data_IF_567134626580
#
_entry.id   IF_567134626580
#
_cell.length_a   1.000
_cell.length_b   1.000
_cell.length_c   1.000
_cell.angle_alpha   90.00
_cell.angle_beta   90.00
_cell.angle_gamma   90.00
#
_symmetry.space_group_name_H-M   'P 1'
#
loop_
_entity.id
_entity.type
_entity.pdbx_description
1 polymer ?
#
# COMPACT_ATOMS: atom_id res chain seq x y z
N UNK A 1 2.33 -0.54 -15.09
CA UNK A 1 2.97 -1.81 -13.79
C UNK A 1 2.06 -1.25 -12.54
N UNK A 2 1.56 -1.70 -11.92
CA UNK A 2 1.16 -0.86 -10.64
C UNK A 2 1.85 -2.04 -9.24
N UNK A 3 2.38 -1.90 -8.52
CA UNK A 3 2.45 -2.02 -7.30
C UNK A 3 1.40 -3.09 -6.95
N UNK A 4 1.32 -4.07 -7.00
CA UNK A 4 -0.26 -4.92 -6.78
C UNK A 4 0.19 -4.84 -5.46
N UNK A 5 -1.09 -4.35 -4.59
CA UNK A 5 -1.43 -4.75 -3.33
C UNK A 5 -2.45 -6.16 -3.30
N UNK A 6 -1.61 -7.07 -4.01
CA UNK A 6 -2.55 -8.26 -4.16
C UNK A 6 -1.50 -8.59 -3.13
N UNK A 7 -2.50 -9.21 -2.26
CA UNK A 7 -2.61 -9.67 -0.74
C UNK A 7 -1.00 -10.50 -1.05
N UNK A 8 0.36 -10.60 -0.16
CA UNK A 8 1.10 -12.19 -0.60
C UNK A 8 0.83 -12.53 0.19
N UNK A 9 -0.24 -13.78 -0.06
CA UNK A 9 -0.81 -15.45 0.18
C UNK A 9 0.18 -15.55 1.62
N UNK A 10 -0.03 -15.87 2.84
CA UNK A 10 0.66 -16.55 3.68
C UNK A 10 1.71 -17.30 3.24
N UNK A 11 2.76 -17.50 2.77
CA UNK A 11 4.28 -18.50 2.90
C UNK A 11 4.91 -18.53 4.38
N UNK A 12 3.73 -19.36 4.89
CA UNK A 12 4.35 -20.33 6.45
C UNK A 12 6.07 -19.93 6.85
N UNK A 13 5.85 -18.78 7.65
CA UNK A 13 6.88 -18.27 8.53
C UNK A 13 7.01 -19.84 9.49
N UNK A 14 8.32 -20.19 9.15
CA UNK A 14 8.96 -21.27 10.46
C UNK A 14 9.64 -20.09 11.13
N UNK A 15 9.00 -20.47 12.28
CA UNK A 15 8.90 -19.77 13.50
C UNK A 15 10.46 -20.04 13.82
N UNK A 16 11.38 -19.79 13.43
CA UNK A 16 12.89 -19.57 14.63
C UNK A 16 12.92 -18.86 15.76
N UNK A 17 12.31 -19.65 16.89
CA UNK A 17 12.49 -18.61 18.53
C UNK A 17 13.48 -17.63 18.69
N UNK A 18 13.38 -16.58 19.33
CA UNK A 18 14.02 -15.69 19.86
C UNK A 18 13.73 -14.63 20.69
N UNK A 19 13.24 -15.12 22.29
CA UNK A 19 12.94 -14.22 23.21
C UNK A 19 13.29 -12.60 23.18
N UNK A 20 13.66 -12.07 22.67
CA UNK A 20 14.10 -10.85 22.49
C UNK A 20 12.57 -9.72 22.61
N UNK A 21 12.67 -8.84 23.76
CA UNK A 21 11.76 -7.43 23.50
C UNK A 21 12.65 -6.61 23.57
N UNK A 22 12.65 -6.53 21.59
CA UNK A 22 13.04 -5.02 20.42
C UNK A 22 11.42 -4.49 20.51
N UNK A 23 11.34 -3.53 20.88
CA UNK A 23 10.20 -2.50 20.80
C UNK A 23 10.59 -2.20 18.89
N UNK A 24 10.14 -2.75 18.23
CA UNK A 24 10.36 -2.40 16.88
C UNK A 24 10.50 -1.01 16.66
N UNK A 25 11.91 -0.70 15.59
CA UNK A 25 12.18 0.82 15.40
C UNK A 25 11.51 1.52 15.18
N UNK A 26 10.43 2.07 15.80
CA UNK A 26 9.34 2.80 14.90
C UNK A 26 10.13 4.65 14.23
N UNK A 27 11.40 4.31 13.78
CA UNK A 27 11.82 5.41 12.88
C UNK A 27 10.78 5.85 11.90
N UNK A 28 9.92 6.46 11.79
CA UNK A 28 9.26 7.10 10.59
C UNK A 28 9.25 8.09 10.42
N UNK A 29 10.32 8.65 10.24
CA UNK A 29 11.05 9.97 9.62
C UNK A 29 11.39 9.80 8.12
N UNK A 30 12.50 8.87 8.01
CA UNK A 30 12.57 8.92 6.62
C UNK A 30 11.72 8.62 5.33
N UNK A 31 10.32 8.36 5.52
CA UNK A 31 9.32 8.27 5.16
C UNK A 31 8.80 9.60 4.61
N UNK A 32 8.31 10.10 6.17
CA UNK A 32 6.98 11.27 6.30
C UNK A 32 6.98 12.33 5.05
N UNK A 33 5.80 12.53 4.31
CA UNK A 33 5.55 13.61 3.25
C UNK A 33 4.66 12.68 2.45
N UNK A 34 4.61 13.14 1.37
CA UNK A 34 3.24 12.60 0.43
C UNK A 34 4.49 12.49 -1.37
N UNK A 35 4.78 11.30 -1.38
CA UNK A 35 5.12 10.83 -2.54
C UNK A 35 4.13 10.11 -3.71
N UNK A 36 4.91 10.89 -5.29
CA UNK A 36 3.81 10.86 -6.24
C UNK A 36 4.43 10.01 -7.22
N UNK A 37 4.07 9.29 -7.97
CA UNK A 37 3.75 8.71 -9.34
C UNK A 37 3.25 8.89 -9.85
N UNK A 38 3.27 10.24 -10.76
CA UNK A 38 2.01 10.63 -11.51
C UNK A 38 1.81 9.63 -12.68
N UNK A 39 2.83 8.64 -13.32
CA UNK A 39 2.77 7.92 -14.22
C UNK A 39 2.02 6.86 -14.61
N UNK A 40 2.50 5.93 -13.37
CA UNK A 40 0.90 5.39 -12.79
C UNK A 40 -0.33 5.59 -12.06
N UNK A 41 -0.83 6.78 -11.32
CA UNK A 41 -1.70 7.45 -10.89
C UNK A 41 -1.52 7.02 -9.61
N UNK A 42 -0.62 6.54 -8.62
CA UNK A 42 -0.45 6.35 -7.23
C UNK A 42 0.60 7.69 -6.37
N UNK A 43 0.35 7.09 -5.12
CA UNK A 43 0.65 7.96 -3.85
C UNK A 43 0.31 8.01 -3.32
N UNK A 44 1.71 7.78 -2.23
CA UNK A 44 1.40 7.45 -0.67
C UNK A 44 2.31 8.81 0.41
N UNK A 45 1.35 8.59 1.28
CA UNK A 45 1.01 9.65 2.41
C UNK A 45 1.81 8.99 3.03
N UNK A 46 2.60 9.47 4.37
CA UNK A 46 3.38 9.19 5.98
C UNK A 46 3.01 10.10 6.54
N UNK A 47 2.39 10.34 7.58
CA UNK A 47 2.19 11.29 8.51
C UNK A 47 2.39 10.52 9.98
N UNK A 48 3.17 10.46 10.66
CA UNK A 48 3.32 9.78 11.87
C UNK A 48 3.70 8.29 11.86
N UNK A 49 3.00 7.64 12.71
CA UNK A 49 2.77 6.32 12.09
C UNK A 49 1.38 5.66 11.21
N UNK A 50 1.16 6.98 10.75
CA UNK A 50 -0.40 6.69 9.47
C UNK A 50 0.50 6.83 7.96
N UNK A 51 -0.50 5.61 7.12
CA UNK A 51 -0.18 5.53 5.80
C UNK A 51 -1.34 5.64 5.02
N UNK A 52 -1.49 6.44 4.48
CA UNK A 52 -2.38 6.87 2.88
C UNK A 52 -1.66 6.01 1.66
N UNK A 53 -2.58 5.05 0.85
CA UNK A 53 -1.99 4.36 -0.32
C UNK A 53 -3.43 4.86 -1.29
N UNK A 54 -3.12 5.93 -2.08
CA UNK A 54 -4.09 6.42 -3.21
C UNK A 54 -3.49 5.95 -4.48
N UNK A 55 -4.61 4.94 -5.41
CA UNK A 55 -4.49 4.90 -6.95
C UNK A 55 -5.62 5.40 -7.43
N UNK A 56 -5.14 5.61 -8.50
CA UNK A 56 -6.04 6.34 -9.64
C UNK A 56 -6.18 5.58 -10.93
N UNK A 57 -7.26 5.66 -11.92
CA UNK A 57 -7.22 5.01 -13.24
C UNK A 57 -7.49 3.77 -13.40
N UNK A 58 -8.01 3.08 -12.51
CA UNK A 58 -8.88 2.05 -11.83
C UNK A 58 -9.44 1.49 -13.10
N UNK A 59 -9.67 0.23 -13.57
CA UNK A 59 -10.73 -0.02 -14.51
C UNK A 59 -11.81 -0.21 -13.64
N UNK A 60 -12.98 0.04 -14.24
CA UNK A 60 -14.15 0.07 -13.35
C UNK A 60 -15.01 -1.53 -13.94
N UNK A 61 -15.43 -2.03 -12.64
CA UNK A 61 -15.83 -3.87 -12.88
C UNK A 61 -17.03 -3.46 -13.53
N UNK A 62 -17.64 -2.67 -13.48
CA UNK A 62 -19.40 -2.85 -14.03
C UNK A 62 -18.76 -2.41 -15.93
N UNK A 63 -17.63 -1.64 -16.01
CA UNK A 63 -17.48 -1.14 -17.54
C UNK A 63 -16.06 -1.10 -17.54
N UNK A 64 -15.27 -2.06 -17.91
CA UNK A 64 -13.67 -2.00 -17.94
C UNK A 64 -13.03 -0.76 -19.39
N UNK A 65 -13.76 -0.24 -19.53
CA UNK A 65 -13.35 1.00 -20.86
C UNK A 65 -13.08 2.08 -20.00
N UNK A 66 -13.66 2.24 -18.89
CA UNK A 66 -13.97 3.47 -17.82
C UNK A 66 -12.70 2.97 -17.06
N UNK A 67 -11.71 4.46 -16.79
CA UNK A 67 -10.61 4.15 -15.57
C UNK A 67 -10.79 5.72 -14.75
N UNK A 68 -11.84 5.21 -14.34
CA UNK A 68 -12.38 6.67 -13.49
C UNK A 68 -12.75 6.01 -11.89
N UNK A 69 -11.94 5.20 -11.83
CA UNK A 69 -11.81 4.48 -10.42
C UNK A 69 -10.75 4.55 -9.67
N UNK A 70 -10.72 5.30 -8.57
CA UNK A 70 -9.46 5.19 -7.15
C UNK A 70 -10.26 4.43 -6.03
N UNK A 71 -9.14 3.76 -5.80
CA UNK A 71 -9.05 3.45 -4.30
C UNK A 71 -8.00 3.74 -3.31
N UNK A 72 -8.45 4.33 -1.91
CA UNK A 72 -7.45 4.23 -0.94
C UNK A 72 -7.75 3.96 -0.03
N UNK A 73 -6.25 3.57 1.04
CA UNK A 73 -6.56 2.36 1.34
C UNK A 73 -5.55 3.57 2.62
N UNK A 74 -5.85 3.52 3.64
CA UNK A 74 -5.70 4.14 5.17
C UNK A 74 -5.31 2.99 6.20
N UNK A 75 -4.28 3.10 6.59
CA UNK A 75 -3.89 1.98 7.71
C UNK A 75 -2.65 2.70 8.70
N UNK A 76 -2.05 1.71 9.36
CA UNK A 76 -0.61 2.38 9.96
C UNK A 76 0.37 1.34 9.53
N UNK A 77 1.59 2.08 9.55
CA UNK A 77 2.59 1.35 9.02
C UNK A 77 3.78 1.28 10.14
N UNK A 78 4.94 0.21 10.54
CA UNK A 78 5.95 0.50 10.73
C UNK A 78 7.11 0.12 9.55
N UNK A 79 8.13 0.29 9.96
CA UNK A 79 9.69 0.27 9.28
C UNK A 79 10.85 -0.71 10.10
N UNK A 80 10.99 -2.14 9.22
CA UNK A 80 12.06 -2.55 9.70
C UNK A 80 13.26 -3.09 8.60
N UNK A 81 14.14 -2.83 9.10
CA UNK A 81 15.06 -3.27 8.70
C UNK A 81 15.41 -2.94 7.04
N UNK A 82 14.41 -2.19 6.46
CA UNK A 82 14.26 -1.51 4.81
C UNK A 82 13.41 -1.90 4.74
N UNK A 83 12.19 -2.42 5.24
CA UNK A 83 10.97 -2.69 4.57
C UNK A 83 10.00 -2.06 5.37
N UNK A 84 8.52 -1.57 4.60
CA UNK A 84 7.23 -1.20 5.44
C UNK A 84 6.61 -2.36 5.55
N UNK A 85 6.15 -2.15 6.56
CA UNK A 85 5.32 -2.79 6.82
C UNK A 85 3.33 -1.82 7.15
N UNK A 86 3.08 -2.65 6.26
CA UNK A 86 1.30 -1.99 6.53
C UNK A 86 0.02 -2.94 7.11
N UNK A 87 -0.83 -2.14 8.23
CA UNK A 87 -1.53 -2.87 8.79
C UNK A 87 -2.72 -1.86 8.41
N UNK A 88 -3.26 -2.32 7.20
CA UNK A 88 -5.04 -1.64 6.58
C UNK A 88 -5.87 -1.54 7.60
N UNK A 89 -6.30 -0.36 7.89
CA UNK A 89 -7.45 -0.40 8.79
C UNK A 89 -8.60 0.01 7.96
N UNK A 90 -8.35 0.90 6.85
CA UNK A 90 -10.06 1.32 5.68
C UNK A 90 -9.63 0.83 4.58
N UNK A 91 -10.15 0.76 3.33
CA UNK A 91 -10.55 0.72 2.01
C UNK A 91 -11.20 1.54 1.77
N UNK A 92 -11.26 2.47 0.57
CA UNK A 92 -12.52 3.59 0.13
C UNK A 92 -12.48 3.27 -1.43
N UNK A 93 -13.15 2.45 -2.22
CA UNK A 93 -13.37 2.99 -3.87
C UNK A 93 -14.25 3.80 -3.89
N UNK A 94 -13.77 5.08 -4.65
CA UNK A 94 -14.45 5.91 -5.79
C UNK A 94 -14.43 5.85 -7.18
N UNK A 95 -15.61 5.95 -7.57
CA UNK A 95 -16.04 5.63 -9.42
C UNK A 95 -16.13 7.45 -9.23
N UNK A 96 -15.78 8.34 -10.55
CA UNK A 96 -15.20 9.82 -10.64
C UNK A 96 -15.80 10.69 -9.55
N UNK A 97 -14.89 10.12 -8.35
CA UNK A 97 -14.98 10.88 -6.99
C UNK A 97 -15.89 10.77 -6.27
N UNK A 98 -17.00 9.91 -6.32
CA UNK A 98 -18.16 9.48 -5.78
C UNK A 98 -17.91 8.38 -5.49
N UNK A 99 -17.75 8.37 -4.06
CA UNK A 99 -17.88 6.89 -2.75
C UNK A 99 -18.96 5.45 -3.64
N UNK A 100 -18.43 4.87 -3.60
CA UNK A 100 -19.33 3.59 -4.03
C UNK A 100 -19.98 2.91 -3.06
N UNK A 101 -21.02 2.57 -3.34
CA UNK A 101 -21.57 1.75 -2.20
C UNK A 101 -20.87 0.36 -1.83
N UNK A 102 -21.26 0.70 -0.57
CA UNK A 102 -20.43 -1.12 0.08
C UNK A 102 -20.58 -1.96 -0.40
N UNK A 103 -21.45 -2.84 -0.84
CA UNK A 103 -21.84 -3.97 -2.13
C UNK A 103 -21.36 -3.56 -3.13
N UNK A 104 -20.85 -2.51 -4.22
CA UNK A 104 -19.99 -2.61 -5.02
C UNK A 104 -18.19 -2.52 -4.77
N UNK A 105 -18.32 -1.73 -3.74
CA UNK A 105 -16.62 -1.84 -2.81
C UNK A 105 -16.54 -3.53 -2.93
N UNK A 106 -17.36 -3.69 -1.74
CA UNK A 106 -16.79 -5.80 -2.11
C UNK A 106 -16.83 -6.33 -3.25
N UNK A 107 -18.07 -6.11 -3.85
CA UNK A 107 -17.53 -6.51 -5.42
C UNK A 107 -16.20 -6.42 -6.25
N UNK A 108 -15.85 -5.15 -6.01
CA UNK A 108 -14.68 -4.63 -6.17
C UNK A 108 -13.47 -5.07 -5.66
N UNK A 109 -13.13 -5.67 -4.14
CA UNK A 109 -12.54 -5.95 -3.46
C UNK A 109 -12.48 -7.70 -3.91
N UNK A 110 -13.39 -8.28 -3.86
CA UNK A 110 -13.69 -9.49 -4.17
C UNK A 110 -12.67 -10.07 -4.99
N UNK A 111 -12.23 -9.60 -6.10
CA UNK A 111 -11.25 -9.85 -6.94
C UNK A 111 -9.45 -9.78 -6.18
N UNK A 112 -9.25 -8.60 -5.16
CA UNK A 112 -8.07 -8.38 -4.80
C UNK A 112 -8.64 -8.47 -3.02
N UNK A 113 -8.51 -9.44 -2.30
CA UNK A 113 -9.07 -9.58 -1.22
C UNK A 113 -7.78 -9.20 -0.56
N UNK A 114 -7.88 -7.92 0.21
CA UNK A 114 -7.16 -7.24 1.47
C UNK A 114 -7.86 -7.34 2.55
N UNK A 115 -6.35 -7.56 3.19
CA UNK A 115 -7.06 -8.07 5.05
C UNK A 115 -6.87 -6.77 5.70
N UNK A 116 -8.09 -6.35 6.19
CA UNK A 116 -8.06 -5.59 7.45
C UNK A 116 -8.05 -5.87 8.55
N UNK A 117 -7.33 -5.06 9.45
CA UNK A 117 -6.18 -5.62 10.40
C UNK A 117 -5.32 -6.12 10.80
N UNK A 118 -4.56 -7.00 9.31
CA UNK A 118 -4.02 -8.22 9.50
C UNK A 118 -2.45 -7.09 8.74
N UNK A 119 -1.51 -7.11 10.00
CA UNK A 119 -0.22 -6.96 9.16
C UNK A 119 0.53 -7.46 7.81
N UNK A 120 1.14 -6.88 6.90
CA UNK A 120 1.43 -7.14 5.62
C UNK A 120 3.12 -6.70 5.49
N UNK A 121 3.60 -7.00 4.70
CA UNK A 121 4.48 -6.53 4.27
C UNK A 121 4.26 -6.19 2.92
N UNK A 122 4.40 -4.60 2.67
CA UNK A 122 4.16 -4.22 1.45
C UNK A 122 5.32 -3.72 0.39
N UNK A 123 6.27 -3.24 1.13
CA UNK A 123 7.51 -3.48 0.02
C UNK A 123 8.85 -3.26 0.58
N UNK A 124 10.33 -3.58 0.03
CA UNK A 124 11.51 -3.21 0.30
C UNK A 124 11.42 -1.64 0.08
N UNK A 125 11.94 -0.40 0.83
CA UNK A 125 12.53 0.84 0.28
C UNK A 125 13.92 1.52 0.29
N UNK A 126 14.05 2.45 -0.23
CA UNK A 126 14.88 3.14 -0.13
C UNK A 126 14.59 4.82 -0.47
N UNK A 127 15.39 5.20 0.16
CA UNK A 127 15.19 6.84 0.04
C UNK A 127 16.28 7.79 -0.65
N UNK A 128 16.31 8.16 -1.14
CA UNK A 128 17.44 8.75 -2.36
C UNK A 128 17.19 10.23 -2.22
N UNK A 129 17.60 11.26 -1.37
CA UNK A 129 16.96 13.07 -1.47
C UNK A 129 15.49 12.82 -1.84
N UNK A 130 14.76 13.73 -2.69
CA UNK A 130 13.41 13.39 -2.93
C UNK A 130 12.70 12.20 -3.72
N UNK A 131 13.85 11.34 -3.90
CA UNK A 131 13.05 10.47 -4.56
C UNK A 131 13.03 8.73 -3.49
N UNK A 132 11.56 8.28 -3.57
CA UNK A 132 11.36 6.89 -2.55
C UNK A 132 11.43 5.55 -3.75
N UNK A 133 12.23 4.73 -4.00
CA UNK A 133 11.90 3.52 -4.43
C UNK A 133 11.29 2.60 -3.61
N UNK A 134 10.64 1.89 -4.36
CA UNK A 134 9.71 1.03 -3.33
C UNK A 134 9.76 -0.58 -4.28
N UNK A 135 10.20 -1.62 -4.14
CA UNK A 135 10.50 -3.39 -4.56
C UNK A 135 9.31 -3.79 -3.93
N UNK A 136 8.55 -4.66 -4.58
CA UNK A 136 7.98 -5.64 -4.30
C UNK A 136 8.68 -6.96 -4.21
N UNK A 137 8.57 -7.50 -3.05
CA UNK A 137 9.71 -8.69 -2.73
C UNK A 137 8.68 -10.26 -3.23
N UNK A 138 8.08 -9.78 -4.02
CA UNK A 138 7.12 -11.12 -4.26
C UNK A 138 7.67 -11.12 -6.01
N UNK A 139 7.16 -9.96 -6.88
CA UNK A 139 7.43 -9.70 -8.32
C UNK A 139 9.04 -9.40 -8.44
N UNK A 140 9.72 -8.87 -7.91
CA UNK A 140 11.01 -7.94 -7.46
C UNK A 140 10.74 -6.74 -8.64
N UNK A 141 9.62 -6.41 -8.88
CA UNK A 141 9.17 -4.91 -9.67
C UNK A 141 9.59 -3.88 -8.40
N UNK A 142 9.99 -2.71 -9.27
CA UNK A 142 10.95 -1.26 -8.43
C UNK A 142 9.94 -0.59 -8.96
N UNK A 143 9.50 0.33 -8.10
CA UNK A 143 9.11 1.66 -9.13
C UNK A 143 9.30 2.87 -7.55
N UNK A 144 9.50 3.83 -8.48
CA UNK A 144 10.03 5.28 -7.83
C UNK A 144 8.74 6.54 -7.83
N UNK A 145 8.85 6.94 -7.01
CA UNK A 145 8.28 7.89 -6.17
C UNK A 145 8.57 9.63 -6.06
N UNK A 146 8.05 10.53 -6.16
CA UNK A 146 8.82 11.67 -6.10
C UNK A 146 8.45 12.87 -4.95
N UNK A 147 8.57 13.13 -3.70
CA UNK A 147 8.83 13.50 -3.01
C UNK A 147 7.76 15.16 -3.43
N UNK A 148 6.51 15.53 -2.86
CA UNK A 148 5.36 16.34 -3.08
C UNK A 148 5.85 17.69 -1.70
#
# INVERSE_FOLDING_TARGET
>A
MTISLVACKNGSDSSGGGSGTTTPATNTTPLEGTWVNTTIGQTYAFAGSGIAVTQTGLPNPSDPSLSDVSMTIGGTFRLDSGKIYMTPKTIVVAVAGTPMSQTDQDAYLSGNPMSLNTEMLLATYAVNGNTLTLTDTSTSSTISFTKQ
#
